data_IF_978284393977
#
_entry.id   IF_978284393977
#
_cell.length_a   1.000
_cell.length_b   1.000
_cell.length_c   1.000
_cell.angle_alpha   90.00
_cell.angle_beta   90.00
_cell.angle_gamma   90.00
#
_symmetry.space_group_name_H-M   'P 1'
#
loop_
_entity.id
_entity.type
_entity.pdbx_description
1 polymer ?
#
# COMPACT_ATOMS: atom_id res chain seq x y z
N UNK A 1 -20.53 -50.70 48.53
CA UNK A 1 -19.60 -51.14 47.22
C UNK A 1 -20.12 -50.27 46.23
N UNK A 2 -19.34 -49.34 45.70
CA UNK A 2 -19.63 -47.51 45.18
C UNK A 2 -19.16 -48.65 43.82
N UNK A 3 -19.70 -48.94 42.76
CA UNK A 3 -19.08 -49.18 41.69
C UNK A 3 -19.02 -47.83 40.51
N UNK A 4 -17.65 -47.14 41.00
CA UNK A 4 -17.85 -45.89 40.02
C UNK A 4 -17.13 -46.06 38.74
N UNK A 5 -18.22 -46.00 38.00
CA UNK A 5 -18.00 -46.13 36.15
C UNK A 5 -16.29 -45.51 35.42
N UNK A 6 -15.71 -46.10 35.19
CA UNK A 6 -14.11 -45.33 34.49
C UNK A 6 -14.44 -44.62 33.63
N UNK A 7 -15.14 -43.86 33.34
CA UNK A 7 -15.50 -42.76 32.40
C UNK A 7 -16.17 -41.89 32.25
N UNK A 8 -15.52 -41.20 33.50
CA UNK A 8 -15.66 -39.67 33.48
C UNK A 8 -14.39 -38.63 33.19
N UNK A 9 -13.38 -38.56 32.45
CA UNK A 9 -12.39 -38.02 32.55
C UNK A 9 -11.42 -37.82 31.55
N UNK A 10 -12.49 -37.74 30.37
CA UNK A 10 -12.04 -37.09 28.72
C UNK A 10 -12.21 -35.51 28.54
N UNK A 11 -13.50 -34.91 29.21
CA UNK A 11 -14.11 -34.05 29.05
C UNK A 11 -14.15 -32.47 28.84
N UNK A 12 -12.49 -32.00 29.39
CA UNK A 12 -12.29 -30.93 30.23
C UNK A 12 -11.00 -30.29 29.74
N UNK A 13 -10.16 -31.07 28.45
CA UNK A 13 -8.85 -30.62 27.74
C UNK A 13 -8.84 -30.12 26.85
N UNK A 14 -10.00 -29.29 25.97
CA UNK A 14 -10.26 -29.59 24.42
C UNK A 14 -10.70 -27.87 24.09
N UNK A 15 -11.18 -26.64 25.25
CA UNK A 15 -11.23 -25.87 25.29
C UNK A 15 -10.47 -24.84 24.71
N UNK A 16 -9.34 -24.69 24.83
CA UNK A 16 -8.12 -23.96 24.94
C UNK A 16 -7.04 -23.22 23.74
N UNK A 17 -7.65 -23.78 22.63
CA UNK A 17 -6.99 -23.70 21.30
C UNK A 17 -7.52 -22.94 20.06
N UNK A 18 -8.83 -21.83 20.28
CA UNK A 18 -9.47 -20.98 20.05
C UNK A 18 -8.86 -19.09 20.09
N UNK A 19 -6.92 -19.45 20.66
CA UNK A 19 -7.03 -18.11 20.73
C UNK A 19 -6.59 -17.99 18.98
N UNK A 20 -7.70 -17.69 18.58
CA UNK A 20 -7.11 -17.10 16.72
C UNK A 20 -6.30 -16.01 16.71
N UNK A 21 -6.06 -16.22 15.52
CA UNK A 21 -5.31 -15.59 14.87
C UNK A 21 -6.32 -14.17 14.55
N UNK A 22 -5.43 -13.27 15.54
CA UNK A 22 -5.51 -11.60 15.03
C UNK A 22 -5.50 -11.40 13.63
N UNK A 23 -6.26 -11.02 12.68
CA UNK A 23 -5.39 -10.18 11.58
C UNK A 23 -5.35 -9.33 11.61
N UNK A 24 -3.70 -9.24 11.64
CA UNK A 24 -3.31 -7.55 12.03
C UNK A 24 -3.58 -7.23 10.52
N UNK A 25 -4.52 -6.41 10.40
CA UNK A 25 -4.96 -5.82 8.96
C UNK A 25 -4.06 -4.99 8.61
N UNK A 26 -3.19 -5.56 7.38
CA UNK A 26 -2.02 -4.43 6.79
C UNK A 26 -2.91 -3.12 6.27
N UNK A 27 -4.38 -3.20 6.79
CA UNK A 27 -4.91 -1.91 6.16
C UNK A 27 -4.63 -0.63 6.92
N UNK A 28 -4.24 -0.91 8.40
CA UNK A 28 -3.47 0.51 8.69
C UNK A 28 -2.49 1.37 8.39
N UNK A 29 -1.34 0.26 7.36
CA UNK A 29 -0.64 1.15 6.50
C UNK A 29 -0.82 1.32 5.12
N UNK A 30 -2.28 1.18 4.50
CA UNK A 30 -2.56 1.37 3.16
C UNK A 30 -3.66 2.87 3.45
N UNK A 31 -3.09 4.19 2.79
CA UNK A 31 -3.80 4.78 2.75
C UNK A 31 -5.29 4.53 2.20
N UNK A 32 -5.92 5.65 2.17
CA UNK A 32 -7.27 5.88 1.73
C UNK A 32 -6.84 5.84 0.05
N UNK A 33 -8.38 5.79 -1.01
CA UNK A 33 -8.20 5.67 -2.27
C UNK A 33 -7.40 7.58 -2.54
N UNK A 34 -8.76 7.96 -1.89
CA UNK A 34 -8.13 9.68 -1.79
C UNK A 34 -6.61 10.46 -1.36
N UNK A 35 -6.55 9.95 -0.30
CA UNK A 35 -5.28 10.18 1.07
C UNK A 35 -4.29 9.36 -0.70
N UNK A 36 -3.98 8.62 -1.27
CA UNK A 36 -2.98 7.81 -1.64
C UNK A 36 -3.19 8.84 -3.44
N UNK A 37 -4.26 9.06 -3.66
CA UNK A 37 -4.03 9.82 -4.64
C UNK A 37 -3.32 11.57 -4.85
N UNK A 38 -3.84 11.69 -4.00
CA UNK A 38 -3.59 13.48 -3.18
C UNK A 38 -2.18 13.19 -3.22
N UNK A 39 -1.91 12.46 -2.22
CA UNK A 39 -0.06 11.99 -2.37
C UNK A 39 0.41 11.77 -3.48
N UNK A 40 0.62 10.98 -4.26
CA UNK A 40 1.18 10.75 -5.80
C UNK A 40 0.74 11.64 -6.75
N UNK A 41 -0.61 12.55 -6.77
CA UNK A 41 -0.46 13.79 -7.18
C UNK A 41 0.53 15.01 -6.75
N UNK A 42 0.90 15.09 -5.37
CA UNK A 42 1.59 16.43 -4.73
C UNK A 42 3.02 15.47 -5.63
N UNK A 43 3.41 14.64 -5.08
CA UNK A 43 4.84 14.14 -5.50
C UNK A 43 5.03 14.10 -6.91
N UNK A 44 4.41 13.75 -7.85
CA UNK A 44 4.48 13.41 -9.36
C UNK A 44 4.63 15.20 -9.85
N UNK A 45 3.76 16.14 -9.32
CA UNK A 45 3.75 17.63 -9.29
C UNK A 45 5.56 18.24 -8.99
N UNK A 46 5.38 17.55 -7.65
CA UNK A 46 7.03 18.67 -7.30
C UNK A 46 7.66 17.66 -8.11
N UNK A 47 7.95 16.61 -8.80
CA UNK A 47 9.04 16.47 -9.55
C UNK A 47 8.79 17.29 -11.00
N UNK A 48 7.48 17.36 -11.44
CA UNK A 48 7.30 18.44 -12.68
C UNK A 48 7.71 19.58 -12.25
N UNK A 49 7.98 19.92 -11.32
CA UNK A 49 8.42 21.56 -10.51
C UNK A 49 9.59 21.36 -10.72
N UNK A 50 10.47 20.38 -10.65
CA UNK A 50 11.54 20.56 -10.18
C UNK A 50 12.28 19.96 -8.95
N UNK A 51 10.84 20.40 -8.02
CA UNK A 51 10.98 20.43 -6.41
C UNK A 51 11.29 19.05 -6.03
N UNK A 52 12.24 18.83 -4.59
CA UNK A 52 12.08 17.64 -4.40
C UNK A 52 10.91 16.49 -4.05
N UNK A 53 10.56 15.83 -4.16
CA UNK A 53 9.86 14.62 -3.71
C UNK A 53 10.49 14.48 -1.93
N UNK A 54 9.38 15.61 -1.51
CA UNK A 54 9.41 14.99 0.16
C UNK A 54 8.45 13.85 0.73
N UNK A 55 9.44 13.30 1.92
CA UNK A 55 8.16 12.58 2.92
C UNK A 55 6.53 13.31 2.86
N UNK A 56 5.90 13.08 2.65
CA UNK A 56 3.99 13.38 3.12
C UNK A 56 3.86 12.73 4.59
N UNK A 57 3.49 13.67 5.37
CA UNK A 57 3.00 13.42 6.46
C UNK A 57 1.87 13.17 6.68
N UNK A 58 1.23 12.06 7.54
CA UNK A 58 -0.21 11.81 7.71
C UNK A 58 0.19 10.14 8.21
N UNK A 59 -1.37 9.50 8.03
CA UNK A 59 -1.75 8.13 8.96
C UNK A 59 -1.98 7.93 7.66
N UNK A 60 -1.47 6.48 7.37
CA UNK A 60 0.11 6.38 7.15
C UNK A 60 0.83 7.82 6.78
N UNK A 61 2.39 7.79 7.11
CA UNK A 61 3.41 8.43 6.07
C UNK A 61 3.74 7.88 5.01
N UNK A 62 4.10 8.73 4.10
CA UNK A 62 4.18 8.51 2.63
C UNK A 62 5.67 9.22 2.44
N UNK A 63 6.18 7.83 1.75
CA UNK A 63 7.69 8.25 1.16
C UNK A 63 7.90 8.06 -0.43
N UNK A 64 7.97 9.22 -1.02
CA UNK A 64 8.41 8.98 -2.27
C UNK A 64 9.49 8.33 -2.47
N UNK A 65 9.67 7.60 -3.56
CA UNK A 65 10.59 6.59 -3.87
C UNK A 65 10.46 6.42 -5.59
N UNK A 66 10.93 7.28 -6.16
CA UNK A 66 11.16 6.90 -8.04
C UNK A 66 12.50 7.00 -8.47
N UNK A 67 13.35 6.13 -9.21
CA UNK A 67 14.67 5.93 -9.68
C UNK A 67 15.25 7.41 -11.00
N UNK A 68 13.98 6.86 -11.61
CA UNK A 68 13.97 7.94 -12.68
C UNK A 68 13.99 9.55 -11.92
N UNK A 69 13.41 9.83 -11.30
CA UNK A 69 13.77 11.17 -10.32
C UNK A 69 14.86 11.16 -9.94
N UNK A 70 15.66 10.14 -9.00
CA UNK A 70 16.59 10.15 -8.71
C UNK A 70 17.34 10.26 -9.54
N UNK A 71 17.75 9.74 -10.64
CA UNK A 71 18.97 10.08 -11.62
C UNK A 71 18.87 11.54 -12.77
N UNK A 72 17.78 12.17 -12.20
CA UNK A 72 17.78 13.74 -12.42
C UNK A 72 17.17 13.91 -13.67
N UNK A 73 16.08 12.87 -14.00
CA UNK A 73 15.09 12.66 -15.25
C UNK A 73 14.35 13.49 -14.91
N UNK A 74 13.79 14.49 -15.88
CA UNK A 74 12.71 15.59 -16.01
C UNK A 74 11.82 15.16 -16.36
N UNK A 75 10.46 15.54 -15.51
CA UNK A 75 9.19 15.13 -16.06
C UNK A 75 8.24 16.67 -16.83
N UNK A 76 7.79 16.09 -17.42
CA UNK A 76 7.09 17.59 -18.26
C UNK A 76 5.13 17.69 -18.52
N UNK A 77 4.65 16.35 -18.54
CA UNK A 77 3.72 16.04 -17.94
C UNK A 77 3.05 14.58 -17.33
N UNK A 78 1.88 14.37 -16.77
CA UNK A 78 1.51 13.89 -15.61
C UNK A 78 0.39 13.42 -16.11
N UNK A 79 -0.66 12.70 -15.77
CA UNK A 79 -1.75 11.95 -16.09
C UNK A 79 -2.11 10.80 -15.42
N UNK A 80 -2.75 11.09 -14.25
CA UNK A 80 -3.36 9.58 -13.26
C UNK A 80 -4.86 9.16 -14.31
N UNK A 81 -4.31 7.90 -14.82
CA UNK A 81 -5.27 7.17 -16.27
C UNK A 81 -6.30 6.52 -15.27
N UNK A 82 -6.04 5.87 -13.72
CA UNK A 82 -6.58 4.75 -13.73
C UNK A 82 -6.19 4.36 -11.67
N UNK A 83 -7.07 3.67 -10.98
CA UNK A 83 -6.89 3.16 -10.38
C UNK A 83 -6.86 1.89 -10.08
N UNK A 84 -6.24 0.70 -9.66
CA UNK A 84 -6.35 -0.80 -9.69
C UNK A 84 -6.97 -1.25 -8.51
N UNK A 85 -8.24 -1.29 -8.67
CA UNK A 85 -9.04 -1.75 -7.40
C UNK A 85 -8.85 -3.12 -7.06
N UNK A 86 -8.58 -4.14 -7.69
CA UNK A 86 -8.14 -5.70 -7.92
C UNK A 86 -6.65 -6.04 -6.98
N UNK A 87 -6.53 -4.77 -6.57
CA UNK A 87 -4.98 -5.22 -6.30
C UNK A 87 -5.10 -5.21 -4.56
N UNK A 88 -4.72 -6.45 -4.31
CA UNK A 88 -4.72 -6.83 -2.78
C UNK A 88 -2.90 -6.46 -1.96
N UNK A 89 -3.57 -5.60 -1.09
CA UNK A 89 -2.81 -5.21 0.40
C UNK A 89 -1.73 -3.67 -0.23
N UNK A 90 -2.10 -3.39 -1.78
CA UNK A 90 -1.44 -1.99 -1.99
C UNK A 90 -2.53 -1.37 -2.97
N UNK A 91 -2.30 0.22 -2.50
CA UNK A 91 -3.18 1.28 -3.35
C UNK A 91 -2.13 1.18 -5.03
N UNK A 92 -2.60 0.90 -5.88
CA UNK A 92 -1.78 1.18 -7.00
C UNK A 92 -2.57 2.48 -8.48
N UNK A 93 -1.62 3.04 -8.98
CA UNK A 93 -2.55 3.62 -9.97
C UNK A 93 -1.35 3.75 -11.30
N UNK A 94 -2.16 4.09 -12.55
CA UNK A 94 -2.01 3.50 -13.67
C UNK A 94 -1.80 5.37 -14.25
N UNK A 95 -0.18 5.55 -14.36
CA UNK A 95 0.19 6.84 -14.66
C UNK A 95 0.90 7.12 -15.95
N UNK A 96 0.07 7.75 -16.46
CA UNK A 96 0.77 8.35 -18.33
C UNK A 96 1.55 9.36 -17.53
N UNK A 97 3.49 9.63 -17.75
CA UNK A 97 4.38 10.40 -17.77
C UNK A 97 4.96 11.01 -19.18
N UNK A 98 4.83 12.20 -19.31
CA UNK A 98 6.06 12.63 -20.10
C UNK A 98 7.09 13.15 -20.13
N UNK A 99 8.06 12.35 -20.61
CA UNK A 99 9.79 13.02 -20.16
C UNK A 99 10.53 13.90 -20.93
N UNK A 100 11.09 14.40 -20.45
CA UNK A 100 12.14 15.28 -21.42
C UNK A 100 12.69 15.00 -22.47
N UNK A 101 13.20 15.37 -23.53
CA UNK A 101 13.84 14.48 -24.77
C UNK A 101 15.12 13.96 -24.35
N UNK A 102 15.16 12.83 -25.61
CA UNK A 102 14.49 12.31 -26.38
C UNK A 102 13.42 11.20 -26.08
N UNK A 103 12.45 11.59 -24.93
CA UNK A 103 11.22 11.76 -24.75
C UNK A 103 10.50 10.38 -25.81
N UNK A 104 10.00 9.26 -25.06
CA UNK A 104 8.68 8.42 -25.08
C UNK A 104 7.74 8.88 -24.34
N UNK A 105 6.46 8.69 -24.66
CA UNK A 105 5.20 8.70 -23.45
C UNK A 105 5.57 7.40 -22.91
N UNK A 106 6.19 7.78 -21.48
CA UNK A 106 6.31 5.77 -20.53
C UNK A 106 4.99 6.17 -19.65
N UNK A 107 4.21 4.79 -19.84
CA UNK A 107 3.02 4.21 -19.22
C UNK A 107 4.22 3.83 -18.04
N UNK A 108 3.66 3.77 -16.48
CA UNK A 108 4.29 3.24 -15.33
C UNK A 108 3.35 3.11 -14.58
N UNK A 109 3.56 2.09 -13.21
CA UNK A 109 2.60 1.77 -12.61
C UNK A 109 3.44 2.34 -11.45
N UNK A 110 2.46 2.91 -10.58
CA UNK A 110 2.87 3.43 -9.10
C UNK A 110 2.30 2.73 -8.17
#
# INVERSE_FOLDING_TARGET
MFQYSRTVLVGIAALLLVAGCRDSSTNRFVPSSASARQALEATLNAWKDGKPMSRIEGNPIIDPVDSQWQAGQKLTSVEITGEDTNSEGHRRFDVALTMQQPAGVVKTRY
#
